data_IF_759781749896
#
_entry.id   IF_759781749896
#
_cell.length_a   1.000
_cell.length_b   1.000
_cell.length_c   1.000
_cell.angle_alpha   90.00
_cell.angle_beta   90.00
_cell.angle_gamma   90.00
#
_symmetry.space_group_name_H-M   'P 1'
#
loop_
_entity.id
_entity.type
_entity.pdbx_description
1 polymer ?
#
# COMPACT_ATOMS: atom_id res chain seq x y z
N UNK A 1 -18.52 -4.68 -6.85
CA UNK A 1 -18.18 -4.99 -5.75
C UNK A 1 -17.05 -4.06 -5.50
N UNK A 2 -17.51 -3.77 -4.78
CA UNK A 2 -15.86 -3.12 -3.59
C UNK A 2 -14.83 -3.51 -2.35
N UNK A 3 -13.73 -3.72 -2.73
CA UNK A 3 -12.46 -4.44 -2.17
C UNK A 3 -11.66 -3.92 -1.78
N UNK A 4 -11.73 -3.50 -0.03
CA UNK A 4 -10.95 -3.30 0.48
C UNK A 4 -9.63 -4.27 1.01
N UNK A 5 -8.68 -3.76 0.39
CA UNK A 5 -7.33 -4.66 0.96
C UNK A 5 -6.39 -4.10 1.98
N UNK A 6 -6.28 -4.35 2.86
CA UNK A 6 -5.58 -4.11 4.13
C UNK A 6 -4.25 -4.46 3.76
N UNK A 7 -3.55 -3.99 3.32
CA UNK A 7 -2.07 -4.52 3.12
C UNK A 7 -0.85 -4.04 4.18
N UNK A 8 -0.28 -4.79 4.49
CA UNK A 8 0.69 -4.43 5.41
C UNK A 8 1.84 -5.66 5.49
N UNK A 9 2.01 -5.93 4.01
CA UNK A 9 3.14 -6.17 3.32
C UNK A 9 3.51 -7.33 3.41
N UNK A 10 3.13 -8.58 4.46
CA UNK A 10 3.62 -9.67 4.88
C UNK A 10 2.31 -10.43 5.17
N UNK A 11 2.74 -12.05 5.30
CA UNK A 11 1.37 -12.67 5.76
C UNK A 11 2.14 -12.49 7.68
N UNK A 12 1.04 -11.69 7.90
CA UNK A 12 1.18 -11.42 9.40
C UNK A 12 0.45 -12.12 10.48
N UNK A 13 -0.60 -12.81 9.90
CA UNK A 13 -1.10 -14.47 10.66
C UNK A 13 -0.32 -15.49 10.71
N UNK A 14 0.19 -16.07 9.97
CA UNK A 14 1.11 -17.02 9.77
C UNK A 14 2.56 -16.75 9.93
N UNK A 15 2.93 -15.93 10.44
CA UNK A 15 4.09 -15.67 11.26
C UNK A 15 5.38 -14.52 10.69
N UNK A 16 4.17 -13.69 9.80
CA UNK A 16 5.23 -12.80 9.04
C UNK A 16 6.01 -13.23 7.60
N UNK A 17 5.68 -14.00 6.80
CA UNK A 17 6.52 -14.28 5.77
C UNK A 17 6.08 -13.45 4.81
N UNK A 18 7.21 -13.53 4.04
CA UNK A 18 6.98 -13.07 2.61
C UNK A 18 5.11 -12.98 1.83
N UNK A 19 4.88 -11.83 1.09
CA UNK A 19 3.81 -11.52 0.76
C UNK A 19 4.19 -10.61 -0.57
N UNK A 20 3.41 -10.85 -1.69
CA UNK A 20 3.37 -10.24 -2.93
C UNK A 20 3.62 -8.47 -2.82
N UNK A 21 3.47 -8.08 -2.06
CA UNK A 21 3.96 -6.36 -1.55
C UNK A 21 5.55 -6.15 -1.26
N UNK A 22 5.72 -7.50 -0.52
CA UNK A 22 6.55 -7.06 0.45
C UNK A 22 7.62 -6.84 -0.57
N UNK A 23 8.49 -5.45 0.38
CA UNK A 23 9.25 -4.77 -0.75
C UNK A 23 10.79 -5.49 -0.97
N UNK A 24 11.33 -4.86 -2.11
CA UNK A 24 12.65 -5.38 -2.31
C UNK A 24 13.53 -5.46 -1.26
N UNK A 25 14.44 -6.39 -0.54
CA UNK A 25 14.97 -6.23 0.72
C UNK A 25 14.73 -6.06 1.82
N UNK A 26 12.97 -6.31 2.15
CA UNK A 26 13.10 -6.17 3.50
C UNK A 26 12.90 -7.30 4.05
N UNK A 27 13.02 -7.19 4.95
CA UNK A 27 13.09 -8.67 6.17
C UNK A 27 11.54 -9.45 6.74
N UNK A 28 11.46 -10.85 6.60
CA UNK A 28 10.26 -11.48 6.93
C UNK A 28 11.13 -13.32 7.20
N UNK A 29 9.69 -14.00 7.67
CA UNK A 29 10.37 -14.94 8.44
C UNK A 29 11.03 -15.65 7.49
N UNK A 30 10.75 -15.89 5.92
CA UNK A 30 10.61 -16.40 4.36
C UNK A 30 11.74 -16.03 4.13
N UNK A 31 12.15 -14.63 4.21
CA UNK A 31 13.33 -14.11 3.53
C UNK A 31 14.08 -13.07 4.51
N UNK A 32 14.94 -14.24 4.74
CA UNK A 32 15.77 -13.84 6.35
C UNK A 32 16.91 -12.77 5.45
N UNK A 33 17.26 -12.56 4.23
CA UNK A 33 18.63 -11.90 3.52
C UNK A 33 17.70 -11.03 2.83
N UNK A 34 16.27 -10.61 3.11
CA UNK A 34 15.79 -9.50 2.21
C UNK A 34 15.23 -10.28 0.95
N UNK A 35 13.67 -9.54 1.01
CA UNK A 35 12.82 -10.10 -0.32
C UNK A 35 13.72 -9.93 -1.36
N UNK A 36 14.10 -10.68 -2.52
CA UNK A 36 14.60 -10.65 -3.65
C UNK A 36 13.13 -10.37 -4.85
N UNK A 37 12.37 -10.27 -4.80
CA UNK A 37 11.47 -10.27 -5.61
C UNK A 37 11.01 -9.33 -5.53
N UNK A 38 10.45 -8.75 -7.03
CA UNK A 38 9.57 -7.47 -7.44
C UNK A 38 8.29 -7.17 -7.13
N UNK A 39 8.00 -6.71 -5.70
CA UNK A 39 6.89 -6.70 -5.38
C UNK A 39 5.66 -6.73 -6.80
N UNK A 40 4.42 -6.35 -6.65
CA UNK A 40 3.48 -5.75 -6.98
C UNK A 40 3.14 -4.57 -6.41
N UNK A 41 2.68 -4.05 -7.69
CA UNK A 41 1.53 -2.88 -7.36
C UNK A 41 -0.15 -3.34 -7.51
N UNK A 42 -0.49 -3.01 -6.85
CA UNK A 42 -1.66 -4.04 -6.62
C UNK A 42 -2.77 -2.86 -7.22
N UNK A 43 -2.42 -1.42 -7.25
CA UNK A 43 -3.18 -0.44 -8.15
C UNK A 43 -3.25 -1.01 -9.48
N UNK A 44 -2.14 -0.87 -9.95
CA UNK A 44 -1.77 -0.87 -11.45
C UNK A 44 -2.45 -1.98 -11.94
N UNK A 45 -1.85 -3.43 -11.20
CA UNK A 45 -2.39 -4.90 -11.16
C UNK A 45 -3.69 -4.79 -11.53
N UNK A 46 -4.67 -4.63 -10.76
CA UNK A 46 -6.16 -4.21 -10.25
C UNK A 46 -7.04 -3.58 -12.09
N UNK A 47 -6.28 -2.24 -12.05
CA UNK A 47 -6.00 -1.25 -13.24
C UNK A 47 -6.20 -2.48 -14.79
N UNK A 48 -4.87 -3.23 -14.74
CA UNK A 48 -5.20 -3.77 -15.89
C UNK A 48 -5.95 -5.04 -16.10
N UNK A 49 -6.21 -5.14 -14.75
CA UNK A 49 -7.28 -6.55 -14.72
C UNK A 49 -9.04 -5.59 -15.26
N UNK A 50 -8.79 -4.45 -15.34
CA UNK A 50 -10.15 -4.22 -15.82
C UNK A 50 -10.94 -3.27 -14.90
N UNK A 51 -10.44 -2.91 -13.39
CA UNK A 51 -10.96 -2.35 -12.56
C UNK A 51 -11.45 -0.74 -12.64
N UNK A 52 -12.54 -0.62 -12.67
CA UNK A 52 -13.29 1.03 -13.10
C UNK A 52 -12.87 1.73 -11.86
N UNK A 53 -12.82 1.30 -10.55
CA UNK A 53 -12.15 2.06 -9.29
C UNK A 53 -11.12 1.46 -8.80
N UNK A 54 -9.67 2.11 -8.94
CA UNK A 54 -8.89 1.86 -7.97
C UNK A 54 -8.17 2.83 -6.68
N UNK A 55 -7.72 2.85 -5.80
CA UNK A 55 -7.06 3.95 -5.34
C UNK A 55 -6.41 2.74 -4.11
N UNK A 56 -5.44 4.12 -3.47
CA UNK A 56 -4.21 3.57 -2.71
C UNK A 56 -4.63 4.44 -1.84
N UNK A 57 -4.34 4.46 -0.17
CA UNK A 57 -4.18 5.12 0.39
C UNK A 57 -3.97 4.73 1.98
N UNK A 58 -3.08 5.31 3.13
CA UNK A 58 -2.91 5.03 4.38
C UNK A 58 -4.10 5.06 4.80
N UNK A 59 -3.93 4.55 6.71
CA UNK A 59 -4.30 4.67 7.89
C UNK A 59 -4.03 6.02 8.19
N UNK A 60 -3.00 6.49 8.03
CA UNK A 60 -2.50 7.84 7.86
C UNK A 60 -3.36 9.12 7.79
N UNK A 61 -4.31 8.90 6.47
CA UNK A 61 -4.50 10.04 5.64
C UNK A 61 -6.28 9.42 5.49
N UNK A 62 -6.64 9.74 6.88
CA UNK A 62 -8.20 9.19 7.14
C UNK A 62 -9.39 9.80 6.35
N UNK A 63 -9.20 10.74 6.44
CA UNK A 63 -10.33 11.41 5.62
C UNK A 63 -10.07 10.89 4.19
N UNK A 64 -8.97 10.97 3.04
CA UNK A 64 -9.03 10.54 2.18
C UNK A 64 -9.15 8.86 1.97
N UNK A 65 -9.14 8.24 2.76
CA UNK A 65 -9.25 7.09 2.76
C UNK A 65 -11.13 7.18 2.97
N UNK A 66 -11.66 7.45 3.87
CA UNK A 66 -13.10 7.87 4.21
C UNK A 66 -13.86 8.35 2.62
N UNK A 67 -13.24 9.55 1.83
CA UNK A 67 -14.24 9.61 0.95
C UNK A 67 -13.75 8.61 -0.05
N UNK A 68 -12.42 7.89 -0.72
CA UNK A 68 -12.28 6.86 -1.47
C UNK A 68 -13.16 5.98 -0.86
N UNK A 69 -13.44 5.73 -0.15
CA UNK A 69 -14.39 4.43 0.41
C UNK A 69 -15.82 4.46 0.24
N UNK A 70 -16.65 5.99 0.38
CA UNK A 70 -17.73 6.19 0.13
C UNK A 70 -18.02 6.07 -1.46
N UNK A 71 -16.72 7.03 -2.31
CA UNK A 71 -17.12 6.87 -3.75
C UNK A 71 -17.22 5.73 -4.40
N UNK A 72 -15.86 4.55 -3.86
CA UNK A 72 -15.91 3.09 -4.08
C UNK A 72 -17.61 2.70 -3.93
N UNK A 73 -17.74 2.59 -3.23
CA UNK A 73 -19.32 2.41 -2.54
C UNK A 73 -20.65 2.87 -4.02
N UNK A 74 -20.65 3.78 -4.35
CA UNK A 74 -21.64 4.41 -5.32
C UNK A 74 -20.84 4.10 -6.83
N UNK A 75 -19.57 3.96 -7.06
CA UNK A 75 -19.56 2.89 -8.15
C UNK A 75 -19.91 2.33 -8.68
N UNK A 76 -19.86 2.25 -9.63
CA UNK A 76 -20.83 0.96 -10.90
C UNK A 76 -19.59 0.09 -11.35
N UNK A 77 -19.42 -0.83 -11.07
CA UNK A 77 -18.52 -2.26 -11.16
C UNK A 77 -17.70 -2.31 -10.25
N UNK A 78 -16.16 -2.99 -10.66
CA UNK A 78 -15.16 -3.86 -10.03
C UNK A 78 -14.74 -2.45 -9.23
N UNK A 79 -14.44 -2.24 -7.53
CA UNK A 79 -13.74 -1.12 -7.04
C UNK A 79 -12.60 -1.28 -6.21
N UNK A 80 -11.34 -1.29 -5.93
CA UNK A 80 -10.63 -2.17 -5.68
C UNK A 80 -9.48 -0.82 -4.59
N UNK A 81 -9.56 -1.15 -3.31
CA UNK A 81 -9.18 0.40 -2.43
C UNK A 81 -7.71 -0.62 -1.77
N UNK A 82 -6.57 -0.22 -2.24
CA UNK A 82 -5.39 -0.71 -1.13
C UNK A 82 -5.47 -0.10 0.15
N UNK A 83 -5.45 0.00 1.22
CA UNK A 83 -5.53 0.24 2.52
C UNK A 83 -3.28 -0.35 3.05
N UNK A 84 -2.96 0.55 3.05
CA UNK A 84 -1.46 0.68 3.63
C UNK A 84 -2.06 0.60 5.51
N UNK A 85 -1.68 -0.75 6.07
CA UNK A 85 -2.08 -1.08 7.41
C UNK A 85 -0.26 -1.37 7.91
N UNK A 86 -0.09 -1.25 8.69
CA UNK A 86 1.18 -1.53 9.14
C UNK A 86 0.78 -2.35 9.92
N UNK A 87 2.15 -3.78 10.14
CA UNK A 87 2.26 -4.91 10.98
C UNK A 87 2.95 -4.62 12.27
N UNK A 88 3.31 -3.90 13.06
CA UNK A 88 4.11 -3.83 14.07
C UNK A 88 4.86 -5.10 14.66
N UNK A 89 3.84 -6.06 14.80
CA UNK A 89 4.29 -7.12 15.83
C UNK A 89 5.45 -8.41 14.78
N UNK A 90 5.18 -8.36 13.31
CA UNK A 90 5.80 -9.45 12.77
C UNK A 90 6.39 -8.42 11.27
N UNK A 91 6.21 -7.46 11.11
CA UNK A 91 6.74 -6.71 9.61
C UNK A 91 7.36 -5.79 10.79
N UNK A 92 7.07 -4.63 11.68
CA UNK A 92 8.42 -4.11 12.26
C UNK A 92 9.42 -4.50 12.80
N UNK A 93 9.10 -5.68 13.84
CA UNK A 93 10.10 -6.55 14.49
C UNK A 93 11.08 -7.28 13.16
N UNK A 94 10.76 -7.43 12.24
CA UNK A 94 12.09 -7.58 11.48
C UNK A 94 12.57 -6.74 10.47
N UNK A 95 11.98 -5.71 10.57
CA UNK A 95 12.84 -4.12 9.48
C UNK A 95 12.81 -3.04 10.57
N UNK A 96 13.70 -3.49 11.71
CA UNK A 96 13.49 -2.36 12.88
C UNK A 96 12.92 -1.27 13.06
N UNK A 97 11.23 -1.40 12.92
CA UNK A 97 10.88 -0.63 12.83
C UNK A 97 10.14 -1.00 14.42
N UNK A 98 10.59 -1.05 15.23
CA UNK A 98 10.07 -1.86 16.78
C UNK A 98 9.04 -1.01 17.53
N UNK A 99 8.49 -0.20 17.14
CA UNK A 99 7.35 0.30 17.97
C UNK A 99 6.36 0.55 16.76
N UNK A 100 5.23 0.53 17.35
CA UNK A 100 4.02 1.34 16.39
C UNK A 100 4.13 2.67 16.30
N UNK A 101 4.58 3.17 17.22
CA UNK A 101 4.75 4.58 16.48
C UNK A 101 5.76 5.11 15.42
N UNK A 102 7.16 4.46 15.26
CA UNK A 102 8.01 4.16 14.69
C UNK A 102 7.51 4.08 13.29
N UNK A 103 6.45 2.59 12.93
CA UNK A 103 5.67 2.33 11.65
C UNK A 103 4.78 3.50 11.19
N UNK A 104 4.05 4.06 12.18
CA UNK A 104 2.95 5.46 11.40
C UNK A 104 3.59 6.19 11.04
N UNK A 105 5.23 6.84 11.62
CA UNK A 105 6.06 8.06 11.27
C UNK A 105 6.47 7.38 9.74
N UNK A 106 7.26 6.18 9.59
CA UNK A 106 7.99 5.78 8.78
C UNK A 106 7.01 5.60 7.14
N UNK A 107 5.58 5.14 7.55
CA UNK A 107 4.69 5.22 6.39
C UNK A 107 3.69 6.92 6.29
N UNK A 108 3.96 7.64 7.17
CA UNK A 108 3.95 8.69 7.08
C UNK A 108 4.94 9.68 5.67
N UNK A 109 5.95 9.23 6.19
CA UNK A 109 7.12 10.04 5.86
C UNK A 109 7.54 9.20 4.27
N UNK A 110 7.14 7.76 4.13
CA UNK A 110 7.10 7.50 2.84
C UNK A 110 5.98 7.67 1.90
N UNK A 111 4.59 7.97 2.27
CA UNK A 111 3.25 8.43 1.79
C UNK A 111 3.13 9.77 1.18
N UNK A 112 3.52 9.58 0.12
CA UNK A 112 3.33 10.92 -0.79
C UNK A 112 1.89 10.75 -1.78
N UNK A 113 1.22 11.91 -1.97
CA UNK A 113 0.38 12.00 -2.72
C UNK A 113 0.69 12.34 -4.07
N UNK A 114 -0.23 11.61 -5.17
CA UNK A 114 0.14 11.40 -6.69
C UNK A 114 0.57 12.91 -7.36
N UNK A 115 -0.07 13.85 -6.47
CA UNK A 115 -0.23 15.45 -7.09
C UNK A 115 1.36 15.86 -6.58
N UNK A 116 2.12 15.50 -5.34
CA UNK A 116 3.39 16.14 -5.14
C UNK A 116 4.27 14.91 -6.07
N UNK A 117 3.84 13.70 -5.84
CA UNK A 117 4.96 12.98 -6.81
C UNK A 117 5.17 13.43 -8.51
N UNK A 118 3.94 13.89 -8.90
CA UNK A 118 4.50 14.60 -10.21
C UNK A 118 5.32 15.47 -10.32
N UNK A 119 5.80 16.20 -9.39
CA UNK A 119 6.72 17.14 -9.59
C UNK A 119 8.02 16.59 -8.84
N UNK A 120 8.14 15.66 -8.86
CA UNK A 120 9.59 15.05 -8.33
C UNK A 120 10.17 14.62 -9.51
N UNK A 121 11.62 14.32 -9.39
CA UNK A 121 11.87 13.10 -9.84
C UNK A 121 11.95 12.00 -9.42
N UNK A 122 12.75 10.51 -10.22
CA UNK A 122 12.37 9.25 -10.09
C UNK A 122 13.76 9.00 -8.86
N UNK A 123 14.74 9.39 -8.80
CA UNK A 123 15.34 9.47 -7.17
C UNK A 123 14.46 10.03 -6.05
N UNK A 124 13.79 11.04 -6.19
CA UNK A 124 13.43 11.35 -5.11
C UNK A 124 12.05 10.35 -5.01
N UNK A 125 11.28 9.95 -5.53
CA UNK A 125 10.23 9.11 -5.62
C UNK A 125 11.08 7.52 -5.00
N UNK A 126 12.00 7.54 -4.81
CA UNK A 126 12.40 6.15 -4.78
C UNK A 126 12.20 5.77 -2.92
N UNK A 127 12.01 4.97 -3.10
CA UNK A 127 11.30 4.46 -1.48
C UNK A 127 10.26 5.27 -0.87
N UNK A 128 9.31 5.74 -1.86
CA UNK A 128 8.07 6.77 -1.54
C UNK A 128 6.93 5.26 -2.21
N UNK A 129 5.89 6.10 -1.21
CA UNK A 129 4.59 4.92 -1.62
C UNK A 129 3.78 6.13 -1.76
N UNK A 130 3.45 6.10 -3.31
CA UNK A 130 2.51 7.24 -3.69
C UNK A 130 0.79 7.00 -3.86
N UNK A 131 0.06 7.84 -3.07
CA UNK A 131 -0.90 7.42 -2.71
C UNK A 131 -2.32 8.34 -3.57
N UNK A 132 -3.41 7.89 -3.66
CA UNK A 132 -4.69 8.72 -4.22
C UNK A 132 -5.42 7.94 -4.73
N UNK A 133 -6.14 7.95 -6.13
CA UNK A 133 -7.12 7.36 -7.08
C UNK A 133 -6.02 7.20 -8.21
N UNK A 134 -6.20 5.94 -8.76
CA UNK A 134 -5.55 5.58 -10.11
C UNK A 134 -6.22 5.62 -10.94
N UNK A 135 -7.92 5.25 -10.91
CA UNK A 135 -8.40 5.02 -11.34
C UNK A 135 -10.01 5.28 -11.09
N UNK A 136 -10.87 5.92 -11.86
CA UNK A 136 -11.50 7.14 -10.90
C UNK A 136 -13.26 6.79 -11.83
N UNK A 137 -13.63 5.83 -12.51
CA UNK A 137 -14.96 5.13 -13.02
C UNK A 137 -15.68 5.95 -14.31
N UNK A 138 -14.57 7.15 -14.91
CA UNK A 138 -15.48 7.80 -15.50
C UNK A 138 -14.79 7.77 -17.23
N UNK A 139 -14.28 6.36 -17.36
CA UNK A 139 -13.64 5.78 -18.53
C UNK A 139 -14.63 4.86 -19.03
#
# INVERSE_FOLDING_TARGET
>A
MTVICASNMIYGMTGGQVSSTTSVGAFTQTTTQGNPYRPFDLCKLIIAAGATYAARYSLTQPFALIASIKKALQTNGFCFIEVLSPCPTQFGRHNQLDTPADMIKDLMDKCITRRKAKNLSPEELKGKIITGEFANGAD
#
